data_IF_542063560540
#
_entry.id   IF_542063560540
#
_cell.length_a   1.000
_cell.length_b   1.000
_cell.length_c   1.000
_cell.angle_alpha   90.00
_cell.angle_beta   90.00
_cell.angle_gamma   90.00
#
_symmetry.space_group_name_H-M   'P 1'
#
loop_
_entity.id
_entity.type
_entity.pdbx_description
1 polymer ?
#
# COMPACT_ATOMS: atom_id res chain seq x y z
N UNK A 1 2.34 24.53 -0.81
CA UNK A 1 3.24 23.07 -0.56
C UNK A 1 2.71 22.67 0.79
N UNK A 2 3.08 23.71 1.83
CA UNK A 2 2.72 22.80 2.80
C UNK A 2 1.63 22.90 3.28
N UNK A 3 0.38 23.49 3.06
CA UNK A 3 -0.80 23.27 3.05
C UNK A 3 -1.55 21.91 2.79
N UNK A 4 -1.08 21.74 1.30
CA UNK A 4 -1.74 20.46 0.40
C UNK A 4 -0.84 19.28 0.95
N UNK A 5 0.33 19.60 1.75
CA UNK A 5 1.00 18.65 2.80
C UNK A 5 -0.11 17.82 3.99
N UNK A 6 -0.38 18.98 4.88
CA UNK A 6 -1.17 18.70 5.83
C UNK A 6 -2.60 18.23 5.32
N UNK A 7 -3.03 18.70 4.27
CA UNK A 7 -4.43 18.16 3.52
C UNK A 7 -4.29 16.90 3.32
N UNK A 8 -3.16 16.66 2.85
CA UNK A 8 -3.29 15.20 2.02
C UNK A 8 -3.12 13.89 3.60
N UNK A 9 -2.25 14.61 4.53
CA UNK A 9 -1.64 13.82 5.85
C UNK A 9 -3.54 13.75 6.15
N UNK A 10 -3.92 14.74 6.61
CA UNK A 10 -5.59 14.55 7.27
C UNK A 10 -6.65 13.82 6.45
N UNK A 11 -6.35 13.69 5.36
CA UNK A 11 -6.77 12.41 3.99
C UNK A 11 -6.38 11.00 4.41
N UNK A 12 -4.82 10.93 4.24
CA UNK A 12 -4.57 9.37 4.69
C UNK A 12 -4.61 9.29 6.11
N UNK A 13 -4.52 9.75 7.27
CA UNK A 13 -5.30 9.44 8.59
C UNK A 13 -6.48 8.97 8.73
N UNK A 14 -7.36 9.45 7.54
CA UNK A 14 -8.98 9.03 7.38
C UNK A 14 -9.34 7.76 6.62
N UNK A 15 -8.31 7.14 5.46
CA UNK A 15 -8.37 6.01 5.28
C UNK A 15 -8.50 5.07 5.49
N UNK A 16 -8.17 4.62 6.77
CA UNK A 16 -8.74 3.50 7.65
C UNK A 16 -10.26 3.35 8.03
N UNK A 17 -10.40 4.26 8.24
CA UNK A 17 -12.01 4.81 8.74
C UNK A 17 -12.77 4.59 7.76
N UNK A 18 -12.45 5.35 6.13
CA UNK A 18 -13.16 5.29 4.67
C UNK A 18 -13.33 3.94 4.97
N UNK A 19 -12.36 2.97 4.29
CA UNK A 19 -11.95 1.37 4.23
C UNK A 19 -13.28 1.01 4.73
N UNK A 20 -13.55 0.76 5.73
CA UNK A 20 -14.81 0.15 6.28
C UNK A 20 -16.53 0.53 5.82
N UNK A 21 -16.62 1.60 4.85
CA UNK A 21 -17.41 2.57 5.26
C UNK A 21 -17.83 2.59 3.53
N UNK A 22 -17.24 1.30 2.65
CA UNK A 22 -16.91 1.27 1.13
C UNK A 22 -18.05 0.08 0.37
N UNK A 23 -19.31 0.92 -0.30
CA UNK A 23 -20.53 0.29 -1.16
C UNK A 23 -19.44 0.09 -2.41
N UNK A 24 -20.23 -1.19 -3.02
CA UNK A 24 -20.15 -1.81 -4.34
C UNK A 24 -20.40 -0.95 -5.52
N UNK A 25 -21.28 0.05 -5.15
CA UNK A 25 -21.45 1.01 -5.71
C UNK A 25 -20.48 1.81 -6.88
N UNK A 26 -19.18 2.38 -6.02
CA UNK A 26 -18.03 2.67 -6.35
C UNK A 26 -17.28 1.36 -7.13
N UNK A 27 -16.59 1.24 -8.14
CA UNK A 27 -15.86 0.52 -8.40
C UNK A 27 -14.96 0.50 -7.61
N UNK A 28 -14.36 -0.45 -6.87
CA UNK A 28 -13.15 -0.61 -5.80
C UNK A 28 -12.25 -0.17 -6.09
N UNK A 29 -11.76 -0.33 -7.50
CA UNK A 29 -10.84 -0.14 -7.95
C UNK A 29 -10.22 1.13 -8.23
N UNK A 30 -11.36 2.23 -8.98
CA UNK A 30 -11.18 3.45 -9.36
C UNK A 30 -11.07 3.73 -7.73
N UNK A 31 -11.70 3.53 -6.82
CA UNK A 31 -11.58 3.80 -5.15
C UNK A 31 -10.26 3.34 -4.59
N UNK A 32 -9.44 2.41 -4.54
CA UNK A 32 -8.41 1.90 -4.37
C UNK A 32 -7.08 2.80 -5.00
N UNK A 33 -7.52 2.87 -6.32
CA UNK A 33 -7.10 3.88 -6.97
C UNK A 33 -6.64 5.10 -7.01
N UNK A 34 -7.57 5.97 -6.76
CA UNK A 34 -7.85 6.97 -5.89
C UNK A 34 -7.31 7.34 -4.21
N UNK A 35 -7.33 6.09 -3.63
CA UNK A 35 -6.44 6.44 -2.34
C UNK A 35 -5.12 5.90 -2.31
N UNK A 36 -4.67 4.80 -3.15
CA UNK A 36 -3.48 4.92 -3.71
C UNK A 36 -2.89 5.94 -4.18
N UNK A 37 -3.46 6.84 -4.67
CA UNK A 37 -2.97 8.00 -5.32
C UNK A 37 -2.72 9.19 -4.17
N UNK A 38 -3.98 9.55 -3.11
CA UNK A 38 -3.60 10.41 -2.05
C UNK A 38 -2.49 10.04 -1.17
N UNK A 39 -2.14 8.71 -1.05
CA UNK A 39 -1.42 8.27 -0.25
C UNK A 39 0.23 8.64 -0.84
N UNK A 40 0.10 8.57 -2.22
CA UNK A 40 1.58 8.60 -3.02
C UNK A 40 1.50 10.33 -3.12
N UNK A 41 0.71 10.83 -3.22
CA UNK A 41 0.71 12.49 -3.56
C UNK A 41 1.35 12.87 -1.70
N UNK A 42 0.77 12.54 -0.77
CA UNK A 42 1.32 12.79 0.34
C UNK A 42 2.45 12.53 0.91
N UNK A 43 3.32 11.37 0.25
CA UNK A 43 4.44 10.58 0.87
C UNK A 43 5.76 11.66 -0.33
N UNK A 44 4.80 12.46 -1.47
CA UNK A 44 5.80 13.00 -2.32
C UNK A 44 5.69 14.38 -2.07
N UNK A 45 5.02 14.60 -1.61
CA UNK A 45 4.64 16.48 -0.57
C UNK A 45 5.90 15.79 0.56
N UNK A 46 5.87 15.23 1.50
CA UNK A 46 6.42 14.80 2.36
C UNK A 46 8.22 15.06 1.98
N UNK A 47 8.24 13.98 1.34
CA UNK A 47 9.98 14.27 0.67
C UNK A 47 10.19 15.75 -0.38
N UNK A 48 9.35 16.09 -0.87
CA UNK A 48 9.72 17.67 -1.36
C UNK A 48 10.07 18.99 -0.30
N UNK A 49 9.36 18.51 1.54
CA UNK A 49 9.66 19.61 2.02
C UNK A 49 10.91 19.16 2.86
N UNK A 50 11.47 17.82 2.46
CA UNK A 50 12.84 17.07 2.98
C UNK A 50 12.06 17.03 4.26
N UNK A 51 11.38 15.68 4.69
CA UNK A 51 11.13 14.89 5.81
C UNK A 51 12.09 13.71 5.08
N UNK A 52 12.06 13.27 6.71
CA UNK A 52 12.33 11.44 6.24
C UNK A 52 11.86 10.76 5.05
N UNK A 53 12.41 10.28 4.77
CA UNK A 53 12.18 9.34 3.32
C UNK A 53 11.05 7.90 4.49
N UNK A 54 11.73 7.64 5.83
CA UNK A 54 10.27 6.41 6.63
C UNK A 54 9.41 7.52 6.44
N UNK A 55 9.34 8.69 6.54
CA UNK A 55 8.17 9.78 6.99
C UNK A 55 7.05 9.14 5.67
N UNK A 56 7.31 9.32 4.57
CA UNK A 56 7.34 9.15 3.23
C UNK A 56 6.55 7.72 2.87
N UNK A 57 7.36 6.68 3.54
CA UNK A 57 7.53 5.58 3.38
C UNK A 57 5.78 4.83 4.70
N UNK A 58 5.74 5.67 5.76
CA UNK A 58 4.71 5.62 6.76
C UNK A 58 3.08 6.16 5.91
N UNK A 59 3.64 7.04 4.73
CA UNK A 59 2.31 7.28 4.47
C UNK A 59 2.25 6.16 3.36
N UNK A 60 2.97 6.20 2.54
CA UNK A 60 2.56 4.96 1.52
C UNK A 60 1.78 3.59 2.16
N UNK A 61 2.33 3.27 3.37
CA UNK A 61 1.69 1.82 4.19
C UNK A 61 0.42 2.38 4.95
N UNK A 62 0.04 3.38 5.06
CA UNK A 62 -1.32 3.89 5.31
C UNK A 62 -2.47 4.32 4.16
N UNK A 63 -2.17 4.16 3.33
CA UNK A 63 -2.74 3.97 2.19
C UNK A 63 -2.66 2.51 2.08
N UNK A 64 -1.78 1.45 1.98
CA UNK A 64 -1.98 0.25 1.85
C UNK A 64 -2.28 -0.88 2.49
N UNK A 65 -2.53 -0.23 4.10
CA UNK A 65 -3.49 -0.69 4.91
C UNK A 65 -5.17 -1.14 4.44
N UNK A 66 -5.58 -0.04 3.41
CA UNK A 66 -6.48 -0.26 2.31
C UNK A 66 -6.82 -2.07 1.87
N UNK A 67 -5.79 -2.25 1.29
CA UNK A 67 -5.20 -3.38 0.48
C UNK A 67 -5.20 -4.27 1.09
N UNK A 68 -4.38 -4.38 2.09
CA UNK A 68 -4.61 -5.55 3.36
C UNK A 68 -6.05 -5.79 3.65
N UNK A 69 -7.20 -5.02 3.37
CA UNK A 69 -8.44 -5.01 3.78
C UNK A 69 -9.45 -6.08 2.65
N UNK A 70 -8.05 -6.01 1.10
CA UNK A 70 -8.86 -6.97 0.44
C UNK A 70 -8.35 -8.48 0.47
N UNK A 71 -9.52 -9.06 -0.42
CA UNK A 71 -9.65 -10.21 -0.18
C UNK A 71 -8.13 -11.45 -0.42
N UNK A 72 -7.05 -10.84 -0.69
CA UNK A 72 -5.88 -11.74 -1.19
C UNK A 72 -4.29 -11.32 -0.08
N UNK A 73 -4.59 -10.27 0.22
CA UNK A 73 -3.39 -10.00 1.44
C UNK A 73 -3.95 -10.65 2.84
N UNK A 74 -5.18 -10.80 3.31
CA UNK A 74 -5.44 -11.35 4.31
C UNK A 74 -5.31 -13.05 4.39
N UNK A 75 -5.57 -13.37 3.16
CA UNK A 75 -4.89 -14.57 3.23
C UNK A 75 -3.89 -15.56 4.15
N UNK A 76 -2.77 -14.59 3.87
CA UNK A 76 -1.75 -15.35 4.56
C UNK A 76 -1.85 -14.96 6.07
N UNK A 77 -2.31 -14.00 6.46
CA UNK A 77 -2.57 -13.63 7.93
C UNK A 77 -3.41 -14.57 8.52
N UNK A 78 -4.59 -14.65 7.65
CA UNK A 78 -5.43 -15.93 8.40
C UNK A 78 -5.07 -17.35 8.62
N UNK A 79 -4.52 -17.42 8.21
CA UNK A 79 -3.57 -18.83 8.52
C UNK A 79 -2.92 -19.07 10.10
N UNK A 80 -1.86 -18.26 10.34
CA UNK A 80 -1.28 -17.76 11.04
C UNK A 80 -2.18 -17.58 12.42
N UNK A 81 -3.39 -16.62 11.82
CA UNK A 81 -4.12 -16.85 13.03
C UNK A 81 -5.13 -17.96 13.11
N UNK A 82 -5.26 -18.33 12.34
CA UNK A 82 -6.35 -20.16 12.69
C UNK A 82 -5.20 -20.53 13.65
N UNK A 83 -4.56 -21.05 13.40
CA UNK A 83 -3.23 -21.93 14.20
C UNK A 83 -2.74 -21.02 16.03
N UNK A 84 -2.82 -19.87 16.09
CA UNK A 84 -3.15 -19.34 17.30
C UNK A 84 -4.34 -18.88 17.95
N UNK A 85 -4.98 -18.58 17.51
CA UNK A 85 -6.59 -17.88 17.34
C UNK A 85 -8.06 -17.98 16.60
N UNK A 86 -7.97 -19.18 16.97
CA UNK A 86 -9.21 -19.82 15.86
C UNK A 86 -10.79 -19.31 16.18
N UNK A 87 -10.83 -19.09 17.34
CA UNK A 87 -12.53 -18.03 17.24
C UNK A 87 -12.40 -16.78 16.71
N UNK A 88 -11.14 -15.97 16.99
CA UNK A 88 -11.04 -15.12 15.91
C UNK A 88 -10.81 -14.59 15.14
N UNK A 89 -10.31 -16.03 14.22
CA UNK A 89 -10.38 -16.18 12.74
C UNK A 89 -11.41 -16.36 12.54
N UNK A 90 -11.93 -17.50 13.13
CA UNK A 90 -13.24 -17.41 12.28
C UNK A 90 -14.59 -16.55 12.50
N UNK A 91 -14.49 -15.23 13.34
CA UNK A 91 -15.19 -13.62 13.29
C UNK A 91 -14.67 -12.92 12.64
N UNK A 92 -13.33 -12.92 12.26
CA UNK A 92 -12.87 -11.99 10.89
C UNK A 92 -13.33 -12.56 9.24
N UNK A 93 -13.40 -14.34 9.54
CA UNK A 93 -14.26 -14.71 8.37
C UNK A 93 -15.64 -14.17 8.28
N UNK A 94 -16.43 -14.99 9.37
CA UNK A 94 -17.79 -14.29 9.30
C UNK A 94 -18.32 -12.55 9.01
N UNK A 95 -17.41 -11.75 9.89
CA UNK A 95 -17.44 -10.44 9.42
C UNK A 95 -17.01 -9.53 8.18
N UNK A 96 -16.29 -10.38 7.20
CA UNK A 96 -15.80 -10.22 6.10
C UNK A 96 -16.87 -10.55 5.04
N UNK A 97 -17.43 -12.11 5.04
CA UNK A 97 -18.64 -12.51 4.44
C UNK A 97 -19.76 -11.29 4.62
N UNK A 98 -20.14 -10.74 5.52
CA UNK A 98 -21.17 -10.16 6.03
C UNK A 98 -21.08 -8.80 5.42
N UNK A 99 -19.84 -8.10 5.54
CA UNK A 99 -19.91 -7.12 4.71
C UNK A 99 -19.17 -7.28 3.06
N UNK A 100 -18.96 -8.70 2.61
CA UNK A 100 -19.29 -9.07 0.94
C UNK A 100 -20.16 -9.10 0.42
N UNK A 101 -21.26 -9.40 1.54
CA UNK A 101 -22.68 -10.09 0.92
C UNK A 101 -23.89 -8.66 0.99
N UNK A 102 -23.24 -7.26 1.49
CA UNK A 102 -23.94 -6.54 1.43
C UNK A 102 -23.96 -5.52 0.10
N UNK A 103 -23.86 -6.32 -1.04
CA UNK A 103 -22.50 -6.12 -1.93
C UNK A 103 -23.29 -6.46 -3.25
N UNK A 104 -24.37 -7.30 -3.53
CA UNK A 104 -24.88 -7.85 -4.63
C UNK A 104 -26.52 -7.75 -5.02
N UNK A 105 -26.76 -6.75 -3.66
CA UNK A 105 -28.21 -6.15 -4.05
C UNK A 105 -27.84 -4.70 -5.03
N UNK A 106 -28.70 -5.12 -6.10
CA UNK A 106 -29.21 -3.82 -7.31
C UNK A 106 -29.69 -3.01 -6.73
N UNK A 107 -29.20 -1.80 -6.67
CA UNK A 107 -30.00 -0.76 -6.28
C UNK A 107 -30.31 0.37 -7.14
N UNK A 108 -31.46 1.25 -7.24
CA UNK A 108 -31.47 2.43 -7.41
C UNK A 108 -31.14 3.27 -6.65
N UNK A 109 -31.37 4.29 -7.04
CA UNK A 109 -30.90 5.78 -6.85
C UNK A 109 -31.66 6.30 -6.22
N UNK A 110 -32.56 6.05 -5.30
CA UNK A 110 -33.46 6.43 -4.06
C UNK A 110 -33.09 6.56 -2.38
N UNK A 111 -32.38 7.99 -2.31
CA UNK A 111 -32.24 7.98 -0.87
C UNK A 111 -33.23 7.89 0.17
N UNK A 112 -34.37 7.65 -0.04
CA UNK A 112 -35.62 7.53 0.48
C UNK A 112 -35.87 6.23 0.89
N UNK A 113 -35.49 5.45 0.22
CA UNK A 113 -35.91 4.08 0.62
C UNK A 113 -35.15 3.58 1.85
N UNK A 114 -36.43 2.96 3.08
CA UNK A 114 -36.47 2.33 3.94
C UNK A 114 -34.75 1.47 4.14
N UNK A 115 -34.77 0.46 2.97
CA UNK A 115 -33.48 -0.64 2.27
C UNK A 115 -32.19 0.42 2.40
N UNK A 116 -32.51 1.43 2.21
CA UNK A 116 -30.62 2.82 2.10
C UNK A 116 -30.29 2.14 3.78
N UNK A 117 -31.56 3.11 4.51
CA UNK A 117 -31.15 2.98 5.92
C UNK A 117 -30.55 1.88 6.90
N UNK A 118 -31.20 0.48 6.53
CA UNK A 118 -30.59 -0.44 7.05
C UNK A 118 -29.57 -1.19 6.83
N UNK A 119 -28.97 -0.92 5.52
CA UNK A 119 -27.66 -1.24 4.46
C UNK A 119 -26.86 -0.37 5.09
N UNK A 120 -26.83 1.22 5.44
CA UNK A 120 -26.12 2.21 6.03
C UNK A 120 -25.47 1.28 7.93
N UNK A 121 -26.73 1.01 8.26
CA UNK A 121 -26.15 0.96 9.57
C UNK A 121 -25.94 -0.83 9.85
N UNK A 122 -26.20 -1.45 9.56
CA UNK A 122 -25.84 -2.91 9.30
C UNK A 122 -23.88 -2.73 8.59
N UNK A 123 -23.40 -1.66 7.90
CA UNK A 123 -22.05 -1.58 7.80
C UNK A 123 -21.07 -0.32 9.05
N UNK A 124 -22.03 -0.18 9.29
CA UNK A 124 -21.39 0.81 10.35
C UNK A 124 -21.25 -0.11 11.66
N UNK A 125 -22.10 -1.12 11.93
CA UNK A 125 -22.09 -1.80 12.82
C UNK A 125 -20.65 -3.25 12.65
N UNK A 126 -20.95 -3.30 11.43
CA UNK A 126 -20.05 -4.10 11.11
C UNK A 126 -18.60 -3.59 10.79
N UNK A 127 -18.97 -2.28 10.98
CA UNK A 127 -17.57 -1.29 11.03
C UNK A 127 -16.81 -1.65 12.13
N UNK A 128 -17.22 -1.16 13.03
CA UNK A 128 -17.60 -0.75 14.59
C UNK A 128 -16.94 -2.27 15.15
N UNK A 129 -17.68 -2.97 14.55
CA UNK A 129 -17.10 -4.75 14.90
C UNK A 129 -15.77 -5.17 14.45
N UNK A 130 -15.75 -5.12 13.85
CA UNK A 130 -13.94 -4.70 12.32
C UNK A 130 -12.83 -4.28 13.26
N UNK A 131 -13.22 -2.61 13.94
CA UNK A 131 -12.58 -2.24 14.61
C UNK A 131 -11.97 -2.55 16.21
N UNK A 132 -13.45 -2.84 16.34
CA UNK A 132 -13.26 -4.21 17.86
C UNK A 132 -12.71 -5.02 17.57
N UNK A 133 -12.59 -5.77 16.82
CA UNK A 133 -12.09 -7.31 16.41
C UNK A 133 -10.62 -7.11 16.36
N UNK A 134 -10.18 -6.10 15.56
CA UNK A 134 -8.83 -5.57 15.49
C UNK A 134 -7.90 -5.30 16.56
N UNK A 135 -8.51 -4.52 17.44
CA UNK A 135 -8.26 -4.52 19.36
C UNK A 135 -8.32 -5.84 19.93
N UNK A 136 -9.04 -7.05 19.84
CA UNK A 136 -8.75 -8.26 20.17
C UNK A 136 -7.77 -9.18 19.50
N UNK A 137 -7.52 -8.71 18.57
CA UNK A 137 -6.40 -9.13 18.32
C UNK A 137 -4.89 -8.56 17.93
N UNK A 138 -5.06 -7.63 18.66
CA UNK A 138 -3.80 -6.82 19.26
C UNK A 138 -3.73 -7.28 20.78
N UNK A 139 -4.64 -7.99 21.30
CA UNK A 139 -4.03 -8.34 22.77
C UNK A 139 -3.40 -9.70 22.84
N UNK A 140 -3.55 -10.44 21.70
CA UNK A 140 -3.03 -11.82 21.61
C UNK A 140 -1.52 -11.68 21.47
N UNK A 141 -0.79 -12.35 21.63
CA UNK A 141 0.82 -12.63 21.62
C UNK A 141 1.30 -12.98 20.47
N UNK A 142 2.17 -11.84 19.47
CA UNK A 142 2.40 -11.87 18.29
C UNK A 142 1.69 -11.18 17.82
N UNK A 143 0.77 -10.69 18.09
CA UNK A 143 0.10 -10.05 17.31
C UNK A 143 -0.34 -8.42 17.59
N UNK A 144 0.55 -7.94 18.42
CA UNK A 144 0.31 -6.72 19.06
C UNK A 144 0.16 -5.45 17.69
N UNK A 145 0.53 -5.81 16.72
CA UNK A 145 1.12 -4.68 15.27
C UNK A 145 -0.07 -5.07 14.07
N UNK A 146 -1.08 -5.59 14.67
CA UNK A 146 -1.61 -6.34 13.46
C UNK A 146 -2.71 -5.41 12.57
N UNK A 147 -2.49 -5.15 11.56
CA UNK A 147 -3.10 -4.06 11.03
C UNK A 147 -2.84 -2.87 11.17
N UNK A 148 -1.72 -2.45 11.86
CA UNK A 148 -0.79 -1.16 12.40
C UNK A 148 0.63 -1.19 10.95
N UNK A 149 0.71 0.03 10.99
CA UNK A 149 2.22 0.48 10.19
C UNK A 149 2.93 -0.33 10.65
N UNK A 150 3.89 -1.17 9.55
CA UNK A 150 5.24 -1.41 10.34
C UNK A 150 5.99 -0.14 10.77
N UNK A 151 6.29 -0.56 12.26
CA UNK A 151 7.44 0.49 12.90
C UNK A 151 8.48 0.93 12.20
N UNK A 152 9.83 1.38 12.19
CA UNK A 152 10.58 1.64 11.58
C UNK A 152 11.46 0.69 11.98
N UNK A 153 12.09 0.04 13.32
CA UNK A 153 12.60 -1.33 13.44
C UNK A 153 12.46 -2.24 12.73
N UNK A 154 11.20 -2.53 12.56
CA UNK A 154 10.27 -3.40 11.44
C UNK A 154 10.70 -3.03 10.54
N UNK A 155 10.65 -2.63 9.47
CA UNK A 155 10.80 -1.63 8.23
C UNK A 155 12.61 -2.09 7.97
N UNK A 156 13.27 -1.99 9.28
CA UNK A 156 15.00 -1.64 8.91
C UNK A 156 15.00 -3.42 8.90
N UNK A 157 14.52 -4.39 9.86
CA UNK A 157 14.20 -5.45 9.77
C UNK A 157 14.06 -6.09 8.82
N UNK A 158 13.53 -5.63 8.45
CA UNK A 158 13.26 -6.57 7.13
C UNK A 158 14.13 -6.18 5.32
N UNK A 159 14.79 -4.86 6.12
CA UNK A 159 16.03 -4.65 5.17
C UNK A 159 16.93 -5.78 5.25
N UNK A 160 17.02 -7.00 5.93
CA UNK A 160 18.17 -8.15 6.69
C UNK A 160 18.58 -8.61 5.19
N UNK A 161 18.16 -8.98 4.50
CA UNK A 161 18.35 -9.77 2.89
C UNK A 161 18.61 -9.03 1.51
N UNK A 162 18.68 -7.46 2.08
CA UNK A 162 18.58 -6.59 1.06
C UNK A 162 17.86 -5.24 1.21
N UNK A 163 18.14 -4.24 0.27
CA UNK A 163 17.55 -2.74 0.53
C UNK A 163 16.15 -2.97 0.02
N UNK A 164 15.19 -2.28 0.27
CA UNK A 164 14.13 -1.86 0.00
C UNK A 164 14.04 -1.17 -0.19
N UNK A 165 13.68 -0.85 -2.31
CA UNK A 165 13.08 0.27 -3.38
C UNK A 165 11.16 0.21 -3.68
N UNK A 166 11.12 1.48 -3.25
CA UNK A 166 9.87 1.83 -3.56
C UNK A 166 10.01 2.63 -4.51
N UNK A 167 9.20 2.12 -5.85
CA UNK A 167 9.29 3.82 -6.78
C UNK A 167 7.48 4.03 -6.88
N UNK A 168 8.11 5.81 -6.18
CA UNK A 168 6.42 6.34 -6.08
C UNK A 168 6.24 7.60 -7.11
N UNK A 169 5.13 7.50 -7.36
CA UNK A 169 4.74 8.57 -8.71
C UNK A 169 3.65 9.30 -8.11
N UNK A 170 3.71 10.78 -8.12
CA UNK A 170 3.03 11.98 -8.12
C UNK A 170 3.14 12.35 -9.31
N UNK A 171 2.05 13.43 -9.06
CA UNK A 171 1.53 14.12 -10.55
C UNK A 171 2.45 15.37 -10.31
N UNK A 172 3.19 15.39 -9.64
CA UNK A 172 4.49 16.34 -9.75
C UNK A 172 6.00 15.58 -10.29
N UNK A 173 6.34 14.62 -9.74
CA UNK A 173 7.84 13.93 -9.50
C UNK A 173 7.24 12.37 -9.63
N UNK A 174 8.59 11.90 -10.05
CA UNK A 174 8.35 10.25 -9.86
C UNK A 174 9.94 10.53 -8.64
N UNK A 175 10.17 9.28 -7.91
CA UNK A 175 10.95 9.25 -6.96
C UNK A 175 11.01 7.52 -6.30
N UNK A 176 12.34 7.06 -5.93
CA UNK A 176 12.74 6.11 -5.58
C UNK A 176 13.17 6.39 -3.91
N UNK A 177 12.22 5.54 -2.89
CA UNK A 177 12.49 5.65 -1.58
C UNK A 177 13.35 4.43 -1.26
N UNK A 178 14.62 4.55 -0.61
CA UNK A 178 15.19 3.74 -0.67
C UNK A 178 15.33 3.26 0.90
N UNK A 179 15.59 2.19 1.86
CA UNK A 179 15.39 1.70 2.96
C UNK A 179 16.31 0.72 2.88
N UNK A 180 17.43 1.28 3.65
CA UNK A 180 18.65 0.08 4.43
C UNK A 180 18.75 0.34 6.06
N UNK A 181 19.71 -1.09 6.39
CA UNK A 181 19.59 -1.17 7.47
C UNK A 181 20.04 0.25 8.23
N UNK A 182 20.95 0.76 7.70
CA UNK A 182 21.41 2.23 8.60
C UNK A 182 21.32 3.56 7.77
N UNK A 183 20.17 3.30 7.01
CA UNK A 183 20.13 4.68 6.45
C UNK A 183 18.99 4.30 5.59
N UNK A 184 18.00 5.86 5.49
CA UNK A 184 16.94 5.54 4.11
C UNK A 184 17.18 6.97 3.81
N UNK A 185 16.81 7.05 2.31
CA UNK A 185 17.44 8.30 1.36
C UNK A 185 15.77 8.30 -0.08
N UNK A 186 15.71 9.72 -0.55
CA UNK A 186 15.30 9.06 -1.65
C UNK A 186 15.61 9.68 -3.04
N UNK A 187 16.03 8.95 -4.23
CA UNK A 187 16.38 9.48 -5.48
C UNK A 187 15.11 9.82 -6.39
N UNK A 188 15.15 11.17 -6.71
CA UNK A 188 14.62 11.58 -7.96
C UNK A 188 15.00 11.08 -8.96
N UNK A 189 13.78 10.37 -9.65
CA UNK A 189 13.89 9.65 -10.89
C UNK A 189 13.30 10.66 -12.11
N UNK A 190 14.42 11.70 -11.97
CA UNK A 190 14.22 12.92 -13.03
C UNK A 190 14.20 12.63 -14.49
N UNK A 191 14.96 11.55 -15.23
CA UNK A 191 14.77 11.18 -16.40
C UNK A 191 13.78 9.86 -16.72
N UNK A 192 12.83 9.44 -15.92
CA UNK A 192 11.78 9.18 -16.01
C UNK A 192 10.40 9.35 -17.18
N UNK A 193 10.16 9.53 -18.06
CA UNK A 193 9.36 9.87 -19.30
C UNK A 193 7.91 9.37 -18.97
N UNK A 194 6.92 9.62 -18.74
CA UNK A 194 5.44 8.57 -18.76
C UNK A 194 5.07 8.31 -20.11
N UNK A 195 5.22 9.01 -21.03
CA UNK A 195 4.84 9.31 -22.66
C UNK A 195 6.08 8.19 -22.86
N UNK A 196 7.40 7.43 -22.68
CA UNK A 196 7.82 6.59 -23.13
C UNK A 196 6.68 5.06 -22.95
N UNK A 197 6.71 5.19 -21.46
CA UNK A 197 6.04 4.13 -21.21
C UNK A 197 4.71 3.81 -21.64
N UNK A 198 3.79 5.13 -21.88
CA UNK A 198 2.89 4.89 -22.42
C UNK A 198 3.49 4.07 -24.18
N UNK A 199 3.86 4.92 -25.27
CA UNK A 199 4.12 4.06 -26.31
C UNK A 199 4.96 2.44 -26.10
N UNK A 200 5.61 2.31 -25.58
CA UNK A 200 6.29 0.89 -25.10
C UNK A 200 4.89 -0.22 -24.99
N UNK A 201 3.79 0.49 -23.89
CA UNK A 201 2.76 -0.31 -23.74
C UNK A 201 1.35 -0.81 -24.74
N UNK A 202 1.58 0.57 -25.08
CA UNK A 202 0.79 0.65 -26.57
C UNK A 202 1.41 -0.34 -27.74
N UNK A 203 2.42 -0.12 -27.91
CA UNK A 203 2.88 -0.70 -28.90
C UNK A 203 3.10 -2.00 -28.60
N UNK A 204 3.16 -2.36 -27.54
CA UNK A 204 3.36 -4.46 -27.24
C UNK A 204 4.68 -4.65 -27.09
N UNK A 205 6.23 -3.14 -26.93
CA UNK A 205 7.02 -3.51 -26.79
C UNK A 205 7.69 -3.27 -25.07
N UNK A 206 7.19 -3.19 -24.17
CA UNK A 206 7.96 -3.14 -23.19
C UNK A 206 8.50 -4.14 -22.73
N UNK A 207 8.30 -5.47 -23.32
CA UNK A 207 9.43 -6.10 -23.03
C UNK A 207 10.85 -6.14 -23.89
N UNK A 208 10.91 -5.08 -24.68
CA UNK A 208 12.07 -5.15 -25.76
C UNK A 208 12.87 -5.10 -25.14
N UNK A 209 14.48 -5.34 -25.68
CA UNK A 209 15.82 -4.58 -25.28
C UNK A 209 15.83 -3.14 -24.91
N UNK A 210 15.00 -2.26 -26.17
CA UNK A 210 15.08 -0.93 -26.09
C UNK A 210 14.30 -0.16 -24.61
N UNK A 211 13.37 -0.80 -24.24
CA UNK A 211 12.18 -0.97 -23.30
C UNK A 211 13.10 -0.88 -22.11
N UNK A 212 13.53 -2.37 -22.06
CA UNK A 212 14.43 -2.17 -20.67
C UNK A 212 15.86 -1.92 -20.74
N UNK A 213 16.40 -1.20 -21.77
CA UNK A 213 17.54 -0.38 -21.68
C UNK A 213 16.80 0.81 -21.39
N UNK A 214 15.71 1.19 -21.23
CA UNK A 214 15.03 2.51 -20.89
C UNK A 214 15.08 2.63 -19.73
N UNK A 215 14.31 1.52 -18.94
CA UNK A 215 13.78 1.10 -17.54
C UNK A 215 15.21 1.10 -16.57
N UNK A 216 16.30 0.58 -17.27
CA UNK A 216 17.88 0.76 -17.21
C UNK A 216 18.28 2.32 -16.33
N UNK A 217 18.11 2.92 -17.40
CA UNK A 217 18.92 4.57 -17.49
C UNK A 217 17.58 4.98 -16.59
N UNK A 218 16.32 5.16 -16.52
CA UNK A 218 15.75 6.09 -15.73
C UNK A 218 15.43 5.70 -14.34
N UNK A 219 15.56 4.50 -14.29
CA UNK A 219 14.96 3.89 -13.00
C UNK A 219 15.92 2.74 -12.22
N UNK A 220 16.71 1.86 -12.76
CA UNK A 220 17.40 1.02 -11.99
C UNK A 220 18.45 1.45 -11.65
N UNK A 221 19.56 2.73 -13.23
CA UNK A 221 20.69 2.81 -12.46
C UNK A 221 21.00 3.44 -11.69
N UNK A 222 19.94 4.83 -11.14
CA UNK A 222 20.08 5.84 -10.63
C UNK A 222 19.81 5.32 -9.16
N UNK A 223 18.58 3.95 -9.03
CA UNK A 223 18.94 3.49 -7.56
C UNK A 223 19.91 2.42 -7.55
N UNK A 224 20.32 1.74 -8.40
CA UNK A 224 21.69 0.98 -8.11
C UNK A 224 22.72 1.92 -7.28
N UNK A 225 22.97 2.86 -8.52
CA UNK A 225 24.34 3.98 -7.52
C UNK A 225 24.05 4.59 -6.70
N UNK A 226 22.60 4.93 -6.34
CA UNK A 226 22.66 5.63 -5.09
C UNK A 226 22.93 4.54 -3.52
N UNK A 227 22.67 3.20 -4.23
CA UNK A 227 22.55 1.98 -2.87
C UNK A 227 23.91 1.51 -3.20
N UNK A 228 25.35 2.24 -3.93
CA UNK A 228 26.39 1.32 -4.39
C UNK A 228 26.71 0.27 -5.36
N UNK A 229 25.79 -0.25 -5.48
CA UNK A 229 25.70 -1.09 -6.70
C UNK A 229 26.12 -0.78 -8.44
N UNK A 230 27.32 0.03 -8.19
CA UNK A 230 28.03 0.71 -9.13
C UNK A 230 28.98 -0.64 -9.83
N UNK A 231 29.12 -1.61 -9.76
CA UNK A 231 30.10 -3.18 -10.20
C UNK A 231 29.21 -3.68 -10.19
N UNK A 232 29.48 -4.92 -11.09
CA UNK A 232 29.17 -6.28 -11.38
C UNK A 232 29.46 -7.38 -10.08
N UNK A 233 28.90 -7.90 -9.34
CA UNK A 233 29.32 -8.58 -8.32
C UNK A 233 30.39 -9.57 -8.43
N UNK A 234 31.20 -9.32 -7.93
CA UNK A 234 32.66 -10.49 -7.81
C UNK A 234 31.70 -11.95 -7.96
N UNK A 235 32.19 -12.73 -8.44
CA UNK A 235 31.03 -14.12 -9.20
C UNK A 235 30.56 -15.28 -7.91
N UNK A 236 30.69 -14.90 -6.71
CA UNK A 236 30.08 -15.72 -5.74
C UNK A 236 29.27 -15.13 -4.59
N UNK A 237 28.77 -13.88 -4.70
CA UNK A 237 28.11 -12.83 -3.71
C UNK A 237 26.82 -11.85 -4.99
N UNK A 238 26.18 -13.11 -5.37
CA UNK A 238 24.59 -12.44 -5.78
C UNK A 238 23.65 -12.49 -4.99
N UNK A 239 23.14 -11.18 -5.14
CA UNK A 239 21.82 -10.74 -4.14
C UNK A 239 20.83 -12.17 -4.57
N UNK A 240 20.62 -13.08 -3.73
CA UNK A 240 19.52 -14.28 -3.91
C UNK A 240 18.71 -13.48 -3.84
N UNK A 241 17.31 -13.59 -5.14
CA UNK A 241 15.99 -13.89 -4.15
C UNK A 241 15.56 -15.04 -4.45
N UNK A 242 15.51 -15.70 -3.01
CA UNK A 242 15.05 -17.27 -2.47
C UNK A 242 14.00 -18.02 -2.97
N UNK A 243 13.23 -16.94 -3.99
CA UNK A 243 12.14 -17.61 -3.71
C UNK A 243 12.02 -17.70 -5.50
N UNK A 244 12.58 -17.82 -6.50
CA UNK A 244 12.83 -18.65 -8.13
C UNK A 244 13.95 -19.40 -8.18
#
# INVERSE_FOLDING_TARGET
MEQAYEDAMYVVDLIPQMAVRLRESFDKQDLLIKIGGVSSEAAGLALHLGEDPLVALSLLEKGRGIFALSLDEMRADIRSLEEKCPDLAQKLVTLREQLSASFTSEMTLDTEDPEWNIDESRRREAGDEFESLTGEFRLQAGFETYLLNPSEPEIKSATERGPIVIINKTMLRWEAILVESHRSTSVPLADFNPREMIEYVKNGTFRSDEALQWLWDCVASPVLNDLGFDKPPSDEDWPHNPNF
#
